data_IF_830696760050
#
_entry.id   IF_830696760050
#
_cell.length_a   1.000
_cell.length_b   1.000
_cell.length_c   1.000
_cell.angle_alpha   90.00
_cell.angle_beta   90.00
_cell.angle_gamma   90.00
#
_symmetry.space_group_name_H-M   'P 1'
#
loop_
_entity.id
_entity.type
_entity.pdbx_description
1 polymer ?
#
# COMPACT_ATOMS: atom_id res chain seq x y z
N UNK A 1 6.28 4.97 2.21
CA UNK A 1 4.90 5.29 1.54
C UNK A 1 5.34 4.22 -0.15
N UNK A 2 4.36 4.13 -0.31
CA UNK A 2 4.47 3.43 -1.64
C UNK A 2 3.06 3.59 -2.21
N UNK A 3 3.09 3.32 -3.87
CA UNK A 3 1.32 3.14 -4.49
C UNK A 3 0.30 2.06 -4.42
N UNK A 4 -0.95 2.10 -4.15
CA UNK A 4 -0.90 0.67 -4.27
C UNK A 4 -1.11 -0.41 -4.99
N UNK A 5 -1.03 0.10 -5.86
CA UNK A 5 -0.12 -0.87 -7.68
C UNK A 5 0.50 -1.69 -7.07
N UNK A 6 1.93 -0.86 -6.51
CA UNK A 6 3.30 -1.58 -6.55
C UNK A 6 3.17 -2.42 -5.02
N UNK A 7 1.98 -1.90 -4.10
CA UNK A 7 2.29 -2.73 -2.87
C UNK A 7 1.13 -4.39 -3.27
N UNK A 8 -0.02 -4.41 -4.66
CA UNK A 8 -0.09 -5.86 -5.16
C UNK A 8 0.85 -6.17 -5.95
N UNK A 9 1.77 -5.33 -6.33
CA UNK A 9 3.15 -6.47 -7.04
C UNK A 9 3.97 -6.88 -6.40
N UNK A 10 4.39 -6.14 -4.92
CA UNK A 10 5.00 -6.71 -3.20
C UNK A 10 4.17 -7.89 -3.38
N UNK A 11 2.90 -8.15 -2.83
CA UNK A 11 2.50 -9.14 -2.60
C UNK A 11 2.14 -10.56 -3.67
N UNK A 12 2.62 -10.09 -4.72
CA UNK A 12 2.54 -11.32 -5.89
C UNK A 12 3.74 -12.01 -5.56
N UNK A 13 5.05 -10.85 -5.67
CA UNK A 13 6.34 -11.53 -5.21
C UNK A 13 6.31 -12.20 -3.60
N UNK A 14 5.94 -11.79 -2.97
CA UNK A 14 5.57 -12.95 -1.79
C UNK A 14 5.19 -14.12 -1.70
N UNK A 15 3.93 -14.23 -2.83
CA UNK A 15 3.43 -15.27 -2.78
C UNK A 15 4.62 -16.19 -4.01
N UNK A 16 4.93 -15.81 -4.87
CA UNK A 16 5.67 -16.29 -6.19
C UNK A 16 6.93 -16.37 -5.27
N UNK A 17 7.36 -16.08 -4.06
CA UNK A 17 8.53 -16.96 -3.02
C UNK A 17 8.34 -17.78 -1.99
N UNK A 18 6.76 -17.68 -2.11
CA UNK A 18 6.57 -19.13 -1.25
C UNK A 18 6.06 -18.29 0.65
N UNK A 19 6.56 -16.85 0.92
CA UNK A 19 6.40 -16.08 2.02
C UNK A 19 5.25 -15.83 2.36
N UNK A 20 4.54 -16.05 3.48
CA UNK A 20 3.02 -15.21 3.87
C UNK A 20 3.45 -14.10 4.24
N UNK A 21 2.95 -12.43 3.49
CA UNK A 21 3.26 -11.56 4.20
C UNK A 21 2.80 -11.11 5.52
N UNK A 22 1.55 -11.94 5.68
CA UNK A 22 1.33 -11.60 7.29
C UNK A 22 1.51 -11.93 8.24
N UNK A 23 3.14 -12.48 7.94
CA UNK A 23 4.04 -13.11 8.56
C UNK A 23 5.11 -11.73 9.01
N UNK A 24 5.00 -10.85 8.21
CA UNK A 24 5.73 -9.33 8.13
C UNK A 24 5.55 -8.50 9.62
N UNK A 25 5.85 -8.02 10.06
CA UNK A 25 5.66 -7.08 11.34
C UNK A 25 5.03 -5.92 10.95
N UNK A 26 4.91 -5.72 10.09
CA UNK A 26 3.90 -4.26 9.21
C UNK A 26 2.51 -4.59 9.83
N UNK A 27 1.90 -3.34 10.27
CA UNK A 27 0.12 -2.85 10.70
C UNK A 27 -0.18 -2.09 10.03
N UNK A 28 0.47 -1.24 9.37
CA UNK A 28 -0.34 0.01 8.63
C UNK A 28 0.62 0.23 7.45
N UNK A 29 -0.49 0.66 6.14
CA UNK A 29 0.00 0.90 4.51
C UNK A 29 -0.25 2.05 5.00
N UNK A 30 0.65 2.99 4.58
CA UNK A 30 0.38 4.97 4.05
C UNK A 30 0.47 4.91 2.10
N UNK A 31 -0.42 4.88 1.81
CA UNK A 31 -0.36 4.78 0.42
C UNK A 31 -1.22 6.35 -0.39
N UNK A 32 -0.36 6.57 -1.48
CA UNK A 32 -0.85 8.26 -2.21
C UNK A 32 -0.35 7.87 -3.72
N UNK A 33 -0.54 8.94 -4.18
CA UNK A 33 -0.10 8.65 -5.64
C UNK A 33 -0.48 8.73 -7.00
N UNK A 34 -1.97 7.40 -6.88
CA UNK A 34 -2.98 7.30 -7.77
C UNK A 34 -3.82 6.99 -6.79
N UNK A 35 -5.02 7.37 -7.76
CA UNK A 35 -6.33 6.63 -7.97
C UNK A 35 -6.97 4.81 -7.21
N UNK A 36 -7.23 4.60 -6.17
CA UNK A 36 -8.08 2.79 -6.13
C UNK A 36 -9.20 3.03 -6.24
N UNK A 37 -9.17 1.63 -6.29
CA UNK A 37 -10.77 1.55 -5.80
C UNK A 37 -10.86 0.83 -3.97
N UNK A 38 -12.11 0.58 -3.58
CA UNK A 38 -12.25 -0.01 -2.28
C UNK A 38 -11.95 -1.68 -2.58
N UNK A 39 -11.86 -2.09 -3.30
CA UNK A 39 -11.64 -3.68 -3.62
C UNK A 39 -10.19 -3.72 -3.41
N UNK A 40 -9.24 -2.52 -4.17
CA UNK A 40 -7.87 -3.00 -4.29
C UNK A 40 -7.56 -2.67 -2.65
N UNK A 41 -8.16 -2.18 -1.56
CA UNK A 41 -7.79 -1.48 -0.57
C UNK A 41 -8.00 -2.71 0.54
N UNK A 42 -9.32 -3.04 0.04
CA UNK A 42 -9.65 -4.57 0.72
C UNK A 42 -8.56 -6.05 0.51
N UNK A 43 -8.18 -6.01 -0.47
CA UNK A 43 -7.19 -7.03 -1.02
C UNK A 43 -6.07 -6.87 -0.30
N UNK A 44 -5.61 -5.35 -0.37
CA UNK A 44 -4.68 -5.23 0.27
C UNK A 44 -4.24 -5.95 2.31
N UNK A 45 -5.74 -5.27 2.83
CA UNK A 45 -5.55 -5.75 3.83
C UNK A 45 -5.78 -6.66 4.28
N UNK A 46 -6.55 -7.65 3.19
CA UNK A 46 -6.94 -9.13 3.92
C UNK A 46 -5.55 -10.03 3.53
N UNK A 47 -4.79 -9.59 2.40
CA UNK A 47 -3.63 -10.60 2.25
C UNK A 47 -2.19 -9.87 2.76
N UNK A 48 -2.22 -8.82 3.56
CA UNK A 48 -0.80 -8.47 4.18
C UNK A 48 -1.32 -8.28 5.59
N UNK A 49 -2.33 -8.40 6.20
CA UNK A 49 -3.22 -8.28 7.48
C UNK A 49 -2.74 -6.78 8.04
N UNK A 50 -2.80 -5.82 7.41
CA UNK A 50 -2.29 -4.75 7.73
C UNK A 50 -4.35 -4.08 7.47
N UNK A 51 -3.20 -2.31 8.59
CA UNK A 51 -4.99 -1.38 7.83
C UNK A 51 -4.18 -0.47 6.86
N UNK A 52 -4.92 -0.16 5.80
CA UNK A 52 -4.50 0.43 4.67
C UNK A 52 -5.23 2.07 4.72
N UNK A 53 -4.12 2.80 4.96
CA UNK A 53 -4.17 4.36 5.04
C UNK A 53 -4.30 4.70 3.91
N UNK A 54 -5.34 5.64 2.61
CA UNK A 54 -4.75 6.74 1.99
C UNK A 54 -5.04 8.22 2.39
N UNK A 55 -4.22 8.36 1.73
CA UNK A 55 -3.88 9.98 1.92
C UNK A 55 -3.58 10.84 0.42
N UNK A 56 -3.98 12.36 0.68
CA UNK A 56 -4.21 12.79 -0.61
C UNK A 56 -2.54 14.11 -0.16
N UNK A 57 -2.19 13.43 -1.56
CA UNK A 57 -0.67 14.51 -1.40
C UNK A 57 -0.71 15.57 -3.10
N UNK A 58 -0.44 16.51 -2.80
CA UNK A 58 -0.13 17.43 -4.15
C UNK A 58 1.59 18.44 -3.55
N UNK A 59 2.63 17.69 -4.57
CA UNK A 59 3.47 18.52 -4.67
C UNK A 59 3.65 20.03 -4.52
N UNK A 60 2.86 20.34 -5.49
CA UNK A 60 2.74 21.89 -5.68
C UNK A 60 2.49 22.35 -3.95
N UNK A 61 1.71 21.71 -3.07
CA UNK A 61 1.13 22.09 -1.80
C UNK A 61 1.91 21.84 -0.62
N UNK A 62 2.55 20.69 -0.74
CA UNK A 62 3.12 20.10 0.54
C UNK A 62 5.05 19.58 0.24
N UNK A 63 5.57 20.28 -1.05
CA UNK A 63 6.71 19.91 -1.59
C UNK A 63 7.53 20.74 -0.71
N UNK A 64 8.87 20.53 -0.99
CA UNK A 64 10.17 21.05 -0.56
C UNK A 64 10.53 22.68 -1.08
N UNK A 65 9.76 23.62 -1.08
CA UNK A 65 9.60 24.57 -1.73
C UNK A 65 8.42 25.94 -1.63
N UNK A 66 7.15 25.16 -0.45
CA UNK A 66 6.21 25.72 0.56
C UNK A 66 7.02 26.21 1.90
#
# INVERSE_FOLDING_TARGET
MVTPSYMLTLLDEFERQGIDPRGSSLRVGIFDAEPWTEEMRREIEERMDIHAVDIYGLSEVIGPGV
#
